data_IF_543490526857
#
_entry.id   IF_543490526857
#
_cell.length_a   1.000
_cell.length_b   1.000
_cell.length_c   1.000
_cell.angle_alpha   90.00
_cell.angle_beta   90.00
_cell.angle_gamma   90.00
#
_symmetry.space_group_name_H-M   'P 1'
#
loop_
_entity.id
_entity.type
_entity.pdbx_description
1 polymer ?
#
# COMPACT_ATOMS: atom_id res chain seq x y z
N UNK A 1 -22.39 -0.26 7.75
CA UNK A 1 -21.26 -0.02 7.48
C UNK A 1 -20.30 -0.46 6.31
N UNK A 2 -20.10 -0.22 5.65
CA UNK A 2 -18.86 -1.73 4.52
C UNK A 2 -17.92 -0.97 5.03
N UNK A 3 -16.88 -1.87 5.75
CA UNK A 3 -15.46 -1.74 5.87
C UNK A 3 -14.66 -2.51 5.02
N UNK A 4 -13.63 -2.09 3.73
CA UNK A 4 -13.00 -2.29 3.49
C UNK A 4 -11.10 -2.60 3.87
N UNK A 5 -10.62 -3.64 3.55
CA UNK A 5 -9.38 -3.42 4.27
C UNK A 5 -7.98 -3.12 2.75
N UNK A 6 -7.05 -2.69 2.84
CA UNK A 6 -5.72 -2.73 2.14
C UNK A 6 -4.58 -2.90 2.97
N UNK A 7 -3.98 -4.12 2.77
CA UNK A 7 -2.63 -4.34 2.96
C UNK A 7 -1.57 -3.57 2.37
N UNK A 8 -0.79 -2.55 3.28
CA UNK A 8 0.18 -2.11 2.09
C UNK A 8 1.70 -2.54 2.81
N UNK A 9 2.25 -2.40 1.37
CA UNK A 9 3.80 -3.30 1.49
C UNK A 9 4.59 -1.85 1.12
N UNK A 10 5.46 -1.94 1.97
CA UNK A 10 7.05 -0.97 1.71
C UNK A 10 8.32 -1.76 1.28
N UNK A 11 8.81 -1.18 0.75
CA UNK A 11 10.31 -1.61 0.74
C UNK A 11 10.64 -1.95 -0.72
N UNK A 12 11.67 -2.94 -0.71
CA UNK A 12 12.06 -3.68 -2.06
C UNK A 12 11.53 -5.25 -2.05
N UNK A 13 10.84 -5.60 -2.76
CA UNK A 13 10.70 -6.66 -3.14
C UNK A 13 11.41 -7.98 -3.23
N UNK A 14 12.15 -7.18 -4.29
CA UNK A 14 13.79 -8.22 -4.80
C UNK A 14 14.31 -8.79 -3.93
N UNK A 15 15.08 -7.45 -2.91
CA UNK A 15 15.82 -7.21 -2.32
C UNK A 15 15.19 -8.39 -0.59
N UNK A 16 14.25 -8.32 -0.59
CA UNK A 16 13.37 -9.06 0.52
C UNK A 16 13.89 -10.39 -0.28
N UNK A 17 13.08 -10.71 -0.93
CA UNK A 17 13.16 -11.93 -1.58
C UNK A 17 14.75 -12.84 -1.42
N UNK A 18 15.73 -11.52 -2.07
CA UNK A 18 17.23 -12.09 -1.76
C UNK A 18 17.25 -12.60 -0.40
N UNK A 19 16.90 -11.73 0.05
CA UNK A 19 17.61 -11.79 1.58
C UNK A 19 16.93 -12.74 2.43
N UNK A 20 15.94 -13.53 2.23
CA UNK A 20 14.64 -14.32 2.73
C UNK A 20 15.15 -15.83 2.21
N UNK A 21 15.97 -15.76 0.97
CA UNK A 21 16.70 -17.28 0.55
C UNK A 21 17.89 -17.55 1.22
N UNK A 22 18.41 -16.60 1.41
CA UNK A 22 20.10 -16.43 2.57
C UNK A 22 19.66 -16.96 4.15
N UNK A 23 18.63 -16.38 4.32
CA UNK A 23 18.14 -16.00 5.42
C UNK A 23 17.79 -18.08 5.71
N UNK A 24 16.89 -18.43 4.90
CA UNK A 24 16.26 -19.09 5.28
C UNK A 24 17.23 -20.91 4.61
N UNK A 25 18.41 -20.30 3.63
CA UNK A 25 19.31 -21.72 3.12
C UNK A 25 20.27 -21.63 4.88
N UNK A 26 20.50 -20.60 5.55
CA UNK A 26 20.87 -20.25 6.54
C UNK A 26 20.52 -20.81 7.99
N UNK A 27 19.07 -20.97 8.06
CA UNK A 27 18.29 -21.44 8.98
C UNK A 27 17.96 -23.24 8.51
N UNK A 28 18.59 -23.56 7.39
CA UNK A 28 18.66 -24.92 6.79
C UNK A 28 19.89 -25.74 7.08
N UNK A 29 21.07 -25.01 7.16
CA UNK A 29 21.99 -25.41 7.25
C UNK A 29 22.59 -25.43 9.19
N UNK A 30 22.10 -24.42 9.66
CA UNK A 30 22.03 -24.59 11.01
C UNK A 30 20.88 -25.88 11.72
N UNK A 31 19.70 -25.88 11.24
CA UNK A 31 18.96 -27.10 11.57
C UNK A 31 19.90 -28.24 11.28
N UNK A 32 20.23 -28.58 10.41
CA UNK A 32 20.94 -29.91 9.89
C UNK A 32 22.19 -30.17 11.08
N UNK A 33 22.98 -28.89 11.26
CA UNK A 33 24.35 -29.24 12.33
C UNK A 33 24.31 -28.60 13.27
N UNK A 34 23.34 -28.09 14.09
CA UNK A 34 23.16 -27.27 14.97
C UNK A 34 23.58 -27.95 16.18
N UNK A 35 23.14 -29.64 16.54
CA UNK A 35 23.58 -30.49 17.24
C UNK A 35 24.98 -30.94 17.26
N UNK A 36 25.34 -30.63 16.01
CA UNK A 36 27.13 -31.93 16.28
C UNK A 36 27.95 -30.37 16.67
N UNK A 37 27.80 -28.88 16.45
CA UNK A 37 28.74 -28.06 17.04
C UNK A 37 28.41 -27.33 17.77
N UNK A 38 27.20 -27.84 18.90
CA UNK A 38 26.00 -26.97 20.14
C UNK A 38 25.91 -26.02 20.06
N UNK A 39 25.04 -25.25 18.50
CA UNK A 39 24.59 -24.36 18.01
C UNK A 39 23.34 -23.90 18.30
N UNK A 40 22.65 -23.12 18.52
CA UNK A 40 21.32 -23.10 18.41
C UNK A 40 20.81 -22.94 17.32
N UNK A 41 19.19 -23.28 17.26
CA UNK A 41 18.95 -23.40 15.82
C UNK A 41 18.20 -22.33 15.24
N UNK A 42 18.57 -21.60 14.99
CA UNK A 42 17.85 -20.21 14.77
C UNK A 42 18.92 -19.64 14.70
N UNK A 43 19.24 -18.50 13.53
CA UNK A 43 19.93 -17.81 13.41
C UNK A 43 20.63 -16.48 14.19
N UNK A 44 19.52 -16.05 15.07
CA UNK A 44 19.49 -14.70 15.68
C UNK A 44 19.79 -15.17 16.93
N UNK A 45 20.23 -16.31 17.35
CA UNK A 45 20.35 -16.88 18.72
C UNK A 45 21.96 -17.27 18.69
N UNK A 46 22.95 -16.83 17.50
CA UNK A 46 24.12 -17.29 17.39
C UNK A 46 24.57 -16.03 17.96
N UNK A 47 26.15 -16.52 19.03
CA UNK A 47 26.82 -15.56 18.83
C UNK A 47 27.59 -15.10 17.71
N UNK A 48 28.38 -13.61 18.13
CA UNK A 48 29.13 -13.28 16.64
C UNK A 48 30.54 -14.37 16.46
N UNK A 49 30.57 -15.04 17.43
CA UNK A 49 31.66 -16.51 17.30
C UNK A 49 31.04 -17.26 16.72
N UNK A 50 29.97 -17.94 16.97
CA UNK A 50 29.29 -19.16 16.05
C UNK A 50 29.32 -18.42 14.66
N UNK A 51 28.71 -17.30 14.35
CA UNK A 51 28.41 -17.06 13.10
C UNK A 51 29.77 -16.99 12.03
N UNK A 52 30.79 -16.41 12.74
CA UNK A 52 31.82 -16.37 12.09
C UNK A 52 32.75 -18.18 11.77
N UNK A 53 32.84 -19.13 13.11
CA UNK A 53 33.06 -20.39 12.48
C UNK A 53 31.67 -21.06 11.14
N UNK A 54 30.76 -20.49 11.13
CA UNK A 54 29.69 -20.90 10.52
C UNK A 54 30.20 -20.13 8.72
N UNK A 55 30.65 -18.97 8.74
CA UNK A 55 31.23 -18.36 8.03
C UNK A 55 32.23 -19.11 7.22
N UNK A 56 33.58 -19.52 8.24
CA UNK A 56 34.71 -19.95 7.76
C UNK A 56 34.26 -21.56 7.05
N UNK A 57 33.15 -22.12 8.02
CA UNK A 57 32.96 -23.55 7.17
C UNK A 57 32.29 -23.74 6.53
N UNK A 58 31.53 -22.23 5.82
CA UNK A 58 30.80 -21.92 4.84
C UNK A 58 31.34 -21.98 3.15
N UNK A 59 32.86 -21.00 3.27
CA UNK A 59 33.85 -21.12 2.36
C UNK A 59 33.49 -21.52 0.87
N UNK A 60 32.61 -21.84 0.54
CA UNK A 60 31.85 -22.35 -0.61
C UNK A 60 31.04 -22.46 -1.42
N UNK A 61 29.88 -21.68 -0.66
CA UNK A 61 28.82 -21.21 -0.85
C UNK A 61 28.22 -19.93 -0.80
N UNK A 62 27.14 -19.34 -0.96
CA UNK A 62 26.65 -17.94 -0.98
C UNK A 62 26.34 -17.44 -0.06
N UNK A 63 25.87 -16.07 0.56
CA UNK A 63 26.40 -15.58 1.46
C UNK A 63 25.80 -16.27 2.88
N UNK A 64 25.84 -15.86 3.61
CA UNK A 64 25.04 -16.36 5.01
C UNK A 64 24.59 -15.35 5.51
N UNK A 65 23.11 -15.45 5.77
CA UNK A 65 22.33 -14.54 6.56
C UNK A 65 21.91 -14.70 7.90
N UNK A 66 21.81 -13.83 8.77
CA UNK A 66 22.10 -14.43 10.43
C UNK A 66 20.66 -13.54 11.15
N UNK A 67 20.40 -12.39 10.34
CA UNK A 67 19.18 -11.40 10.84
C UNK A 67 17.98 -11.69 9.64
N UNK A 68 16.77 -12.19 10.24
CA UNK A 68 15.44 -12.17 9.01
C UNK A 68 15.54 -10.67 8.45
N UNK A 69 14.96 -11.10 7.05
CA UNK A 69 14.99 -9.87 6.08
C UNK A 69 13.59 -9.05 7.00
N UNK A 70 13.70 -7.60 6.78
CA UNK A 70 12.66 -7.05 7.03
C UNK A 70 11.57 -6.79 6.71
N UNK A 71 10.34 -7.43 7.48
CA UNK A 71 8.84 -7.80 6.55
C UNK A 71 8.41 -6.60 5.51
N UNK A 72 8.15 -7.01 4.42
CA UNK A 72 7.64 -5.70 3.45
C UNK A 72 5.85 -5.11 3.91
N UNK A 73 5.28 -5.62 4.22
CA UNK A 73 4.47 -5.49 5.24
C UNK A 73 4.28 -4.24 6.29
N UNK A 74 3.91 -3.28 5.94
CA UNK A 74 3.65 -1.98 6.61
C UNK A 74 2.22 -1.38 7.44
N UNK A 75 1.36 -2.12 6.97
CA UNK A 75 0.46 -2.87 8.06
C UNK A 75 -1.10 -2.74 7.29
N UNK A 76 -2.07 -3.42 8.05
CA UNK A 76 -3.46 -3.10 7.12
C UNK A 76 -3.95 -2.01 7.43
N UNK A 77 -4.52 -0.94 6.23
CA UNK A 77 -5.56 -0.06 6.71
C UNK A 77 -6.93 -0.27 6.26
N UNK A 78 -7.68 -0.38 7.78
CA UNK A 78 -8.80 -0.36 7.43
C UNK A 78 -9.76 0.68 7.06
N UNK A 79 -10.62 0.92 6.18
CA UNK A 79 -11.17 1.77 5.86
C UNK A 79 -12.92 1.58 5.36
N UNK A 80 -13.57 2.62 6.41
CA UNK A 80 -14.93 2.73 6.77
C UNK A 80 -15.37 3.59 5.45
N UNK A 81 -16.62 2.95 4.88
CA UNK A 81 -17.10 3.71 3.76
C UNK A 81 -18.34 4.21 4.55
N UNK A 82 -18.49 5.77 3.54
CA UNK A 82 -19.58 6.73 4.12
C UNK A 82 -21.00 5.97 3.23
N UNK A 83 -21.92 5.24 4.19
CA UNK A 83 -23.18 4.68 3.54
C UNK A 83 -23.85 5.79 2.86
N UNK A 84 -23.88 7.03 2.81
CA UNK A 84 -24.24 8.22 2.31
C UNK A 84 -25.46 7.48 0.58
N UNK A 85 -26.19 7.72 0.94
CA UNK A 85 -27.01 7.63 -0.77
C UNK A 85 -26.07 7.96 -1.85
N UNK A 86 -25.78 9.33 -1.74
CA UNK A 86 -25.25 10.35 -2.39
C UNK A 86 -23.76 9.95 -2.81
N UNK A 87 -23.19 8.58 -2.62
CA UNK A 87 -21.80 8.07 -3.00
C UNK A 87 -22.38 6.59 -3.08
N UNK A 88 -23.18 5.90 -3.36
CA UNK A 88 -23.48 4.55 -3.94
C UNK A 88 -22.66 3.97 -5.31
N UNK A 89 -22.10 5.17 -6.44
CA UNK A 89 -21.59 4.30 -7.21
C UNK A 89 -20.24 4.51 -6.75
N UNK A 90 -19.50 5.85 -5.92
CA UNK A 90 -18.42 5.78 -5.43
C UNK A 90 -17.76 4.24 -4.96
N UNK A 91 -18.67 3.97 -4.13
CA UNK A 91 -18.32 3.25 -2.61
C UNK A 91 -18.71 1.94 -3.67
N UNK A 92 -19.53 1.42 -4.42
CA UNK A 92 -19.78 0.21 -4.91
C UNK A 92 -18.36 -0.04 -6.11
N UNK A 93 -17.68 1.26 -6.66
CA UNK A 93 -16.64 0.85 -7.16
C UNK A 93 -15.21 0.57 -6.69
N UNK A 94 -15.40 1.09 -5.76
CA UNK A 94 -14.09 0.85 -4.44
C UNK A 94 -14.54 -0.55 -3.83
N UNK A 95 -15.47 -0.72 -3.60
CA UNK A 95 -15.84 -2.32 -3.17
C UNK A 95 -15.07 -3.32 -4.29
N UNK A 96 -16.10 -3.27 -5.47
CA UNK A 96 -15.51 -4.06 -6.10
C UNK A 96 -14.00 -3.92 -6.83
N UNK A 97 -13.46 -2.89 -6.51
CA UNK A 97 -11.90 -3.19 -6.77
C UNK A 97 -11.17 -3.09 -5.90
N UNK A 98 -11.60 -3.59 -4.78
CA UNK A 98 -10.89 -4.38 -3.48
C UNK A 98 -11.24 -5.91 -3.86
N UNK A 99 -12.50 -6.46 -4.07
CA UNK A 99 -12.80 -7.54 -3.88
C UNK A 99 -12.42 -8.42 -5.46
N UNK A 100 -12.46 -7.56 -6.45
CA UNK A 100 -11.93 -7.83 -8.12
C UNK A 100 -13.10 -8.65 -8.64
N UNK A 101 -14.18 -8.44 -7.86
CA UNK A 101 -15.43 -8.99 -8.86
C UNK A 101 -16.04 -8.77 -9.77
N UNK A 102 -15.34 -8.17 -10.73
CA UNK A 102 -15.70 -7.05 -11.89
C UNK A 102 -14.86 -7.43 -12.90
N UNK A 103 -13.62 -9.05 -12.77
CA UNK A 103 -13.00 -9.38 -13.76
C UNK A 103 -12.23 -7.84 -14.27
N UNK A 104 -12.18 -8.24 -15.79
CA UNK A 104 -10.90 -7.31 -16.79
C UNK A 104 -11.03 -5.74 -16.88
N UNK A 105 -10.21 -5.25 -16.49
CA UNK A 105 -10.51 -3.96 -17.82
C UNK A 105 -10.39 -4.31 -19.07
N UNK A 106 -11.69 -3.35 -19.84
CA UNK A 106 -12.55 -3.31 -21.15
C UNK A 106 -11.07 -2.73 -21.69
N UNK A 107 -9.99 -1.16 -21.17
CA UNK A 107 -9.43 -0.75 -22.25
C UNK A 107 -7.58 -1.17 -21.81
N UNK A 108 -7.58 -2.16 -20.41
CA UNK A 108 -6.54 -3.50 -20.75
C UNK A 108 -6.97 -4.45 -20.32
N UNK A 109 -7.10 -5.08 -21.13
CA UNK A 109 -7.68 -6.67 -20.97
C UNK A 109 -6.70 -7.16 -20.37
N UNK A 110 -5.69 -7.10 -20.29
CA UNK A 110 -4.40 -8.12 -19.44
C UNK A 110 -4.42 -7.73 -17.88
N UNK A 111 -5.39 -6.56 -17.50
CA UNK A 111 -5.27 -5.91 -16.28
C UNK A 111 -6.58 -6.31 -15.54
N UNK A 112 -6.75 -6.39 -14.30
CA UNK A 112 -7.95 -7.06 -13.39
C UNK A 112 -8.75 -5.77 -13.08
N UNK A 113 -9.75 -5.49 -12.55
CA UNK A 113 -10.40 -4.59 -12.02
C UNK A 113 -10.23 -4.91 -10.73
N UNK A 114 -8.88 -4.52 -9.53
CA UNK A 114 -8.40 -4.99 -8.56
C UNK A 114 -7.21 -4.34 -8.09
N UNK A 115 -7.29 -4.10 -6.81
CA UNK A 115 -6.84 -3.03 -6.11
C UNK A 115 -4.97 -4.23 -5.87
N UNK A 116 -5.27 -5.27 -5.56
CA UNK A 116 -4.16 -6.27 -5.17
C UNK A 116 -2.70 -5.72 -6.44
N UNK A 117 -1.59 -5.86 -5.86
CA UNK A 117 -0.56 -5.09 -6.90
C UNK A 117 -0.49 -3.92 -7.21
N UNK A 118 -1.39 -3.24 -7.08
CA UNK A 118 -1.33 -2.11 -7.86
C UNK A 118 -0.19 -1.08 -7.04
N UNK A 119 0.78 0.23 -7.24
CA UNK A 119 1.11 0.39 -6.77
C UNK A 119 0.57 2.02 -6.12
N UNK A 120 0.73 2.76 -5.32
CA UNK A 120 0.73 3.85 -4.60
C UNK A 120 1.89 4.68 -4.99
N UNK A 121 1.62 4.80 -6.24
CA UNK A 121 2.23 5.55 -7.12
C UNK A 121 3.10 6.92 -6.95
N UNK A 122 1.90 7.54 -5.73
CA UNK A 122 2.43 9.21 -5.63
C UNK A 122 2.30 9.40 -4.06
N UNK A 123 3.14 9.56 -3.28
CA UNK A 123 3.05 10.03 -1.98
C UNK A 123 3.91 11.30 -1.37
N UNK A 124 3.49 12.38 -0.97
CA UNK A 124 3.69 13.53 -0.59
C UNK A 124 3.43 13.62 0.66
N UNK A 125 4.68 13.64 1.49
CA UNK A 125 4.80 14.10 2.95
C UNK A 125 4.35 15.19 3.73
N UNK A 126 3.41 15.12 4.37
CA UNK A 126 2.74 15.75 4.76
C UNK A 126 1.39 16.23 4.31
N UNK A 127 0.62 15.22 3.33
CA UNK A 127 -0.15 15.43 2.15
C UNK A 127 -0.88 14.36 2.24
N UNK A 128 -0.78 13.67 1.08
CA UNK A 128 -1.62 12.54 0.46
C UNK A 128 -0.66 11.55 -0.37
N UNK A 129 -1.08 10.14 -0.14
CA UNK A 129 -0.98 8.94 -0.66
C UNK A 129 -1.94 8.36 -1.42
N UNK A 130 -1.64 8.69 -2.54
CA UNK A 130 -2.49 8.58 -3.58
C UNK A 130 -1.88 6.64 -4.98
N UNK A 131 -2.96 5.76 -5.24
CA UNK A 131 -3.03 5.09 -5.89
C UNK A 131 -4.07 4.29 -6.51
N UNK A 132 -3.84 3.23 -6.71
CA UNK A 132 -5.49 2.63 -7.50
C UNK A 132 -5.36 2.92 -8.35
N UNK A 133 -4.22 3.29 -9.55
CA UNK A 133 -3.89 3.05 -11.21
C UNK A 133 -3.69 1.34 -11.49
N UNK A 134 -5.39 0.84 -11.73
CA UNK A 134 -5.14 -0.30 -12.21
C UNK A 134 -4.71 -1.05 -13.56
N UNK A 135 -4.46 -0.15 -14.18
CA UNK A 135 -3.89 -0.42 -15.84
C UNK A 135 -2.77 -0.07 -15.98
N UNK A 136 -2.44 0.67 -15.58
CA UNK A 136 -0.36 1.37 -15.68
C UNK A 136 -0.04 1.45 -14.41
N UNK A 137 -0.61 1.78 -13.42
CA UNK A 137 0.40 1.78 -11.86
C UNK A 137 1.19 2.75 -11.89
N UNK A 138 0.82 4.31 -12.37
CA UNK A 138 2.00 5.23 -12.75
C UNK A 138 1.01 6.64 -12.51
N UNK A 139 -0.26 6.42 -12.20
CA UNK A 139 -1.27 7.57 -12.27
C UNK A 139 -1.34 7.91 -13.50
N UNK A 140 -1.26 7.54 -14.41
CA UNK A 140 -1.85 7.84 -15.86
C UNK A 140 -2.97 7.22 -16.46
N UNK A 141 -3.25 6.22 -15.66
CA UNK A 141 -4.10 5.17 -16.06
C UNK A 141 -5.32 5.07 -14.70
N UNK A 142 -5.86 4.04 -14.69
CA UNK A 142 -7.28 3.50 -13.67
C UNK A 142 -8.27 3.41 -14.99
N UNK A 143 -9.33 2.24 -14.34
CA UNK A 143 -10.55 2.47 -15.39
C UNK A 143 -11.82 1.90 -14.20
N UNK A 144 -13.01 2.22 -13.86
CA UNK A 144 -13.73 2.15 -12.97
C UNK A 144 -14.52 0.99 -13.62
N UNK A 145 -15.07 0.15 -12.52
CA UNK A 145 -15.80 -0.71 -12.97
C UNK A 145 -17.44 -0.72 -13.64
N UNK A 146 -17.42 0.88 -14.02
CA UNK A 146 -18.37 0.98 -14.98
C UNK A 146 -17.63 1.37 -16.33
N UNK A 147 -16.60 1.23 -16.80
CA UNK A 147 -15.45 1.51 -17.62
C UNK A 147 -14.63 2.82 -17.53
N UNK A 148 -14.21 3.75 -18.94
CA UNK A 148 -13.24 4.10 -18.57
C UNK A 148 -13.30 5.16 -17.21
N UNK A 149 -14.52 5.89 -16.77
CA UNK A 149 -14.92 6.90 -16.19
C UNK A 149 -16.01 7.17 -15.84
N UNK A 150 -16.25 7.62 -14.45
CA UNK A 150 -17.59 7.90 -14.30
C UNK A 150 -17.92 9.43 -13.71
N UNK A 151 -18.97 9.75 -13.79
CA UNK A 151 -19.45 11.18 -13.11
C UNK A 151 -19.22 11.33 -11.87
N UNK A 152 -18.66 12.62 -11.38
CA UNK A 152 -18.19 12.57 -9.69
C UNK A 152 -19.62 13.19 -8.99
N UNK A 153 -19.99 12.67 -7.75
CA UNK A 153 -21.20 12.64 -6.91
C UNK A 153 -20.91 14.13 -6.63
N UNK A 154 -21.29 15.22 -7.37
CA UNK A 154 -20.94 16.72 -6.33
C UNK A 154 -21.57 16.46 -5.61
N UNK A 155 -22.58 15.98 -4.90
CA UNK A 155 -23.40 15.96 -3.79
C UNK A 155 -22.14 16.24 -2.17
N UNK A 156 -21.27 14.79 -2.60
CA UNK A 156 -20.17 14.84 -1.50
C UNK A 156 -19.10 15.70 -1.66
N UNK A 157 -18.95 16.45 -2.14
CA UNK A 157 -17.90 17.49 -2.51
C UNK A 157 -17.93 18.59 -0.96
N UNK A 158 -19.03 18.63 -0.39
CA UNK A 158 -19.12 19.47 1.01
C UNK A 158 -18.65 18.53 2.26
N UNK A 159 -17.95 17.29 2.00
CA UNK A 159 -17.47 17.08 3.02
C UNK A 159 -16.01 17.46 3.21
N UNK A 160 -15.61 17.64 4.42
CA UNK A 160 -14.32 18.51 4.75
C UNK A 160 -13.33 17.44 5.25
N UNK A 161 -12.55 17.45 4.13
CA UNK A 161 -11.13 16.34 4.49
C UNK A 161 -10.60 16.22 6.21
N UNK A 162 -10.30 15.42 6.74
CA UNK A 162 -9.23 14.97 7.85
C UNK A 162 -8.19 14.27 7.50
N UNK A 163 -7.30 13.70 8.11
CA UNK A 163 -6.31 13.16 8.19
C UNK A 163 -6.92 11.54 8.25
N UNK A 164 -6.32 10.74 7.60
CA UNK A 164 -6.71 8.91 7.12
C UNK A 164 -8.63 9.29 6.27
N UNK A 165 -8.76 10.29 6.48
CA UNK A 165 -9.94 10.23 5.03
C UNK A 165 -9.37 9.61 3.65
N UNK A 166 -10.65 9.32 3.52
CA UNK A 166 -10.25 8.69 1.67
C UNK A 166 -11.20 9.11 0.52
N UNK A 167 -10.48 9.33 -0.16
CA UNK A 167 -10.95 10.42 -1.67
C UNK A 167 -10.77 9.76 -2.96
N UNK A 168 -11.68 10.43 -3.99
CA UNK A 168 -11.28 9.72 -5.23
C UNK A 168 -10.26 10.78 -5.61
N UNK A 169 -9.53 10.23 -6.18
CA UNK A 169 -8.52 11.16 -7.26
C UNK A 169 -9.34 10.78 -8.29
N UNK A 170 -9.68 12.53 -9.43
CA UNK A 170 -9.70 12.97 -10.25
C UNK A 170 -9.05 14.05 -11.21
N UNK A 171 -9.25 14.10 -12.41
CA UNK A 171 -8.78 15.02 -13.47
C UNK A 171 -9.27 16.23 -13.18
N UNK A 172 -9.74 16.89 -12.02
CA UNK A 172 -10.19 18.37 -11.82
C UNK A 172 -11.28 18.94 -12.83
N UNK A 173 -11.28 19.87 -12.76
CA UNK A 173 -12.03 20.68 -13.77
C UNK A 173 -13.81 20.98 -13.42
N UNK A 174 -14.54 21.69 -14.23
CA UNK A 174 -15.63 22.41 -13.87
C UNK A 174 -16.79 20.74 -13.92
N UNK A 175 -16.58 19.48 -14.56
CA UNK A 175 -17.14 18.70 -14.01
C UNK A 175 -16.10 17.23 -14.34
N UNK A 176 -16.07 17.13 -12.91
CA UNK A 176 -14.32 16.13 -12.63
C UNK A 176 -15.56 14.75 -12.90
N UNK A 177 -14.84 13.94 -13.02
CA UNK A 177 -14.87 12.13 -13.36
C UNK A 177 -13.65 11.53 -12.97
N UNK A 178 -14.30 10.69 -11.85
CA UNK A 178 -13.30 9.69 -10.79
C UNK A 178 -13.28 8.24 -12.34
N UNK A 179 -12.10 7.77 -11.43
CA UNK A 179 -11.81 6.17 -12.48
C UNK A 179 -11.69 5.01 -11.03
N UNK A 180 -10.77 4.50 -10.92
CA UNK A 180 -10.27 3.30 -9.90
C UNK A 180 -9.27 4.56 -9.18
N UNK A 181 -8.44 5.27 -9.18
CA UNK A 181 -7.80 6.03 -8.65
C UNK A 181 -8.22 6.69 -7.18
N UNK A 182 -7.75 6.34 -6.28
CA UNK A 182 -7.78 7.16 -4.78
C UNK A 182 -6.50 7.86 -3.75
N UNK A 183 -7.03 8.30 -3.19
CA UNK A 183 -5.96 8.90 -2.44
C UNK A 183 -6.39 8.90 -0.70
N UNK A 184 -5.46 8.71 -0.09
CA UNK A 184 -5.78 8.83 1.29
C UNK A 184 -4.66 10.16 2.09
N UNK A 185 -5.77 11.00 3.06
CA UNK A 185 -5.40 11.65 3.49
C UNK A 185 -3.89 11.83 4.54
N UNK A 186 -2.93 12.02 4.79
CA UNK A 186 -1.92 11.86 5.66
C UNK A 186 -1.68 13.29 6.42
N UNK A 187 -2.41 14.23 5.97
CA UNK A 187 -2.36 15.82 6.71
C UNK A 187 -3.10 15.66 7.68
N UNK A 188 -2.70 16.72 8.64
CA UNK A 188 -3.75 17.63 9.72
C UNK A 188 -3.29 18.68 9.77
N UNK A 189 -2.38 19.37 8.65
CA UNK A 189 -2.59 20.64 8.79
C UNK A 189 -4.13 21.11 8.29
N UNK A 190 -4.35 22.59 8.81
CA UNK A 190 -5.42 23.14 8.23
C UNK A 190 -5.52 23.59 6.68
N UNK A 191 -4.09 24.35 6.78
CA UNK A 191 -3.82 24.78 5.44
C UNK A 191 -3.40 23.94 4.00
N UNK A 192 -3.02 22.33 4.50
CA UNK A 192 -3.06 21.44 3.42
C UNK A 192 -4.63 20.87 2.84
N UNK A 193 -5.33 20.28 4.43
CA UNK A 193 -6.90 19.98 3.93
C UNK A 193 -7.33 21.33 2.98
N UNK A 194 -7.29 23.07 3.05
CA UNK A 194 -7.94 23.41 2.35
C UNK A 194 -7.58 23.34 1.29
N UNK A 195 -6.31 22.84 0.39
CA UNK A 195 -6.16 22.63 -0.60
C UNK A 195 -6.85 21.41 -1.27
N UNK A 196 -7.78 20.41 -0.77
CA UNK A 196 -8.54 19.31 -0.98
C UNK A 196 -9.57 19.70 -1.18
N UNK A 197 -10.34 20.53 -0.01
CA UNK A 197 -11.79 20.63 0.58
C UNK A 197 -12.56 21.22 -1.16
N UNK A 198 -13.66 20.79 -1.43
CA UNK A 198 -14.11 20.67 -2.44
C UNK A 198 -14.10 20.20 -3.41
N UNK A 199 -13.22 19.67 -3.84
CA UNK A 199 -12.53 19.47 -4.93
C UNK A 199 -12.50 17.32 -5.50
N UNK A 200 -12.40 17.02 -4.52
CA UNK A 200 -12.36 15.76 -4.64
C UNK A 200 -13.94 14.88 -3.74
N UNK A 201 -14.00 13.87 -4.39
CA UNK A 201 -15.34 12.69 -3.56
C UNK A 201 -14.48 12.45 -2.31
N UNK A 202 -14.77 12.70 -0.96
CA UNK A 202 -14.14 12.09 0.08
C UNK A 202 -15.99 10.84 0.37
N UNK A 203 -15.27 9.64 0.56
CA UNK A 203 -16.21 8.67 0.55
C UNK A 203 -16.27 7.56 1.47
N UNK A 204 -14.85 7.31 2.12
CA UNK A 204 -14.87 6.99 3.62
C UNK A 204 -13.82 7.86 4.11
N UNK A 205 -13.09 6.95 5.17
CA UNK A 205 -12.09 7.31 6.29
C UNK A 205 -11.10 5.91 6.68
N UNK A 206 -10.57 5.69 7.49
CA UNK A 206 -9.59 4.84 8.07
C UNK A 206 -10.64 4.40 9.42
N UNK A 207 -10.88 3.51 9.54
CA UNK A 207 -11.76 3.04 10.86
C UNK A 207 -11.58 3.66 12.50
N UNK A 208 -12.37 4.15 13.23
CA UNK A 208 -11.70 4.40 13.87
C UNK A 208 -11.04 3.57 14.98
N UNK A 209 -9.90 3.58 15.79
CA UNK A 209 -9.30 2.76 17.05
C UNK A 209 -8.30 1.73 15.92
N UNK A 210 -8.49 1.62 14.43
CA UNK A 210 -7.35 1.08 13.46
C UNK A 210 -6.12 1.57 14.09
N UNK A 211 -5.51 0.91 15.20
CA UNK A 211 -4.01 0.96 15.20
C UNK A 211 -3.20 0.92 14.05
N UNK A 212 -3.09 -0.60 13.49
CA UNK A 212 -2.40 -0.74 12.33
C UNK A 212 -2.76 0.16 10.95
N UNK A 213 -3.82 0.55 11.14
CA UNK A 213 -4.39 1.64 9.97
C UNK A 213 -3.44 3.30 10.29
N UNK A 214 -3.66 3.65 11.59
CA UNK A 214 -2.46 5.00 11.86
C UNK A 214 -1.04 4.72 11.78
N UNK A 215 -0.17 3.61 11.72
CA UNK A 215 0.58 3.45 11.83
C UNK A 215 1.32 3.24 9.98
N UNK A 216 0.21 2.45 9.39
CA UNK A 216 0.10 2.58 8.01
C UNK A 216 0.40 4.18 7.40
N UNK A 217 -0.56 5.57 8.18
CA UNK A 217 -0.57 6.18 7.64
C UNK A 217 0.60 7.24 7.75
N UNK A 218 1.12 6.97 9.10
CA UNK A 218 2.51 7.43 9.78
C UNK A 218 3.97 6.88 8.94
N UNK A 219 3.83 5.58 8.28
CA UNK A 219 4.58 5.16 7.33
C UNK A 219 5.03 5.50 6.31
N UNK A 220 3.66 5.71 5.49
CA UNK A 220 3.25 6.55 3.77
C UNK A 220 3.90 7.15 4.25
N UNK A 221 3.87 8.55 4.98
CA UNK A 221 4.03 9.58 5.23
C UNK A 221 6.01 9.83 5.27
N UNK A 222 6.45 8.74 5.83
CA UNK A 222 7.77 8.61 5.65
C UNK A 222 8.32 8.48 5.07
N UNK A 223 7.85 7.88 3.77
CA UNK A 223 8.61 7.19 2.79
C UNK A 223 8.05 8.23 1.39
N UNK A 224 6.95 9.11 2.05
CA UNK A 224 6.50 10.47 1.70
C UNK A 224 7.90 10.94 0.58
N UNK A 225 7.89 11.70 -1.00
CA UNK A 225 8.84 12.69 -1.22
C UNK A 225 8.18 13.87 -0.12
N UNK A 226 8.88 15.03 -0.74
CA UNK A 226 9.11 16.11 -0.06
C UNK A 226 7.72 16.71 -0.87
N UNK A 227 7.33 17.70 -0.63
CA UNK A 227 6.01 18.48 -1.42
C UNK A 227 7.11 19.83 -2.46
N UNK A 228 6.09 19.34 -4.01
CA UNK A 228 7.04 19.95 -4.95
C UNK A 228 8.08 19.56 -5.54
N UNK A 229 8.15 18.19 -5.29
CA UNK A 229 9.43 17.03 -6.04
C UNK A 229 8.72 16.90 -7.87
N UNK A 230 9.57 16.98 -7.92
CA UNK A 230 9.58 16.72 -9.96
C UNK A 230 8.29 15.87 -10.26
N UNK A 231 7.79 14.26 -9.56
CA UNK A 231 7.32 13.04 -10.02
C UNK A 231 6.34 12.94 -9.20
N UNK A 232 6.71 13.37 -7.50
CA UNK A 232 5.96 13.23 -6.43
C UNK A 232 5.57 11.71 -5.67
N UNK A 233 6.93 10.79 -6.38
CA UNK A 233 7.04 8.91 -6.15
C UNK A 233 7.39 9.26 -5.04
N UNK A 234 7.19 7.95 -3.91
CA UNK A 234 7.62 7.61 -2.69
C UNK A 234 9.25 7.13 -2.86
N UNK A 235 10.05 7.44 -2.10
CA UNK A 235 11.21 7.21 -1.28
C UNK A 235 11.57 5.80 -1.77
N UNK A 236 10.62 4.89 -1.67
CA UNK A 236 10.85 3.14 -1.36
C UNK A 236 9.66 3.06 -2.40
N UNK A 237 9.85 1.66 -2.83
CA UNK A 237 8.39 0.91 -3.46
C UNK A 237 7.15 1.02 -2.34
N UNK A 238 5.71 1.33 -2.96
CA UNK A 238 5.10 1.16 -2.11
C UNK A 238 3.65 0.70 -2.89
N UNK A 239 2.71 -0.61 -2.34
CA UNK A 239 1.75 -1.42 -2.98
C UNK A 239 1.07 -2.05 -2.48
N UNK A 240 -0.20 -2.04 -2.95
CA UNK A 240 -1.29 -2.83 -2.09
C UNK A 240 -1.10 -4.46 -2.44
N UNK A 241 -0.17 -5.06 -0.94
CA UNK A 241 -0.20 -6.62 -1.42
C UNK A 241 -1.39 -7.28 -1.76
N UNK A 242 -2.22 -7.06 -0.86
CA UNK A 242 -3.62 -7.68 -0.94
C UNK A 242 -4.82 -6.76 -0.75
N UNK A 243 -6.01 -7.19 -0.36
CA UNK A 243 -7.44 -5.93 -0.56
C UNK A 243 -8.54 -6.69 -0.28
N UNK A 244 -9.52 -6.38 0.15
CA UNK A 244 -11.09 -6.95 0.06
C UNK A 244 -12.33 -6.12 0.81
N UNK A 245 -13.15 -7.20 1.23
CA UNK A 245 -14.30 -6.38 1.98
C UNK A 245 -13.71 -7.23 3.31
N UNK A 246 -14.18 -6.86 4.35
CA UNK A 246 -14.07 -7.60 6.26
C UNK A 246 -15.94 -7.65 6.42
#
# INVERSE_FOLDING_TARGET
MSTCYLDINIGDAQRYNDDNVQYQATSALLSKHASTFGFPTTPEELSEEQQDILRDLHKLLEPLRFTPPVPLLAGRLRVELDPSPGLAKTRQNFISLCTGDKGFCKNAPNKKLHYAGCPIHRVVQGFVAQGGDVTRGDGSGGESIYGPKFACEKAALQTTPSRGSLAMANSGGKNPVNSSQFFVVLTADEKALAKLKGKYVIFGRVKDGDEDGIRVLERLDAVGSRPGSKDERPLESVWISDCGLE
#
